data_IF_367601853964
#
_entry.id   IF_367601853964
#
_cell.length_a   1.000
_cell.length_b   1.000
_cell.length_c   1.000
_cell.angle_alpha   90.00
_cell.angle_beta   90.00
_cell.angle_gamma   90.00
#
_symmetry.space_group_name_H-M   'P 1'
#
loop_
_entity.id
_entity.type
_entity.pdbx_description
1 polymer ?
#
# COMPACT_ATOMS: atom_id res chain seq x y z
N UNK A 1 -6.14 19.69 -22.31
CA UNK A 1 -7.26 18.97 -22.72
C UNK A 1 -8.56 19.44 -23.10
N UNK A 2 -9.11 19.06 -24.31
CA UNK A 2 -10.79 19.55 -24.81
C UNK A 2 -11.03 18.57 -24.51
N UNK A 3 -12.29 18.13 -24.28
CA UNK A 3 -12.93 17.16 -23.85
C UNK A 3 -14.50 17.20 -25.48
N UNK A 4 -13.96 16.32 -26.39
CA UNK A 4 -14.72 16.36 -27.68
C UNK A 4 -16.09 15.74 -27.26
N UNK A 5 -16.75 16.59 -27.64
CA UNK A 5 -18.51 16.13 -27.11
C UNK A 5 -19.00 15.80 -28.40
N UNK A 6 -19.48 14.05 -28.78
CA UNK A 6 -20.40 13.88 -30.14
C UNK A 6 -21.54 13.70 -29.72
N UNK A 7 -22.31 14.25 -28.93
CA UNK A 7 -23.77 14.79 -28.58
C UNK A 7 -24.28 13.44 -27.81
N UNK A 8 -23.72 12.01 -27.65
CA UNK A 8 -23.90 10.99 -27.38
C UNK A 8 -22.48 10.39 -26.41
N UNK A 9 -21.22 10.69 -26.42
CA UNK A 9 -20.01 10.17 -25.73
C UNK A 9 -19.25 11.53 -25.83
N UNK A 10 -18.36 11.34 -24.72
CA UNK A 10 -17.19 12.54 -24.86
C UNK A 10 -15.98 11.66 -24.61
N UNK A 11 -15.40 12.41 -25.43
CA UNK A 11 -14.05 11.46 -26.09
C UNK A 11 -12.48 12.29 -25.49
N UNK A 12 -11.89 11.66 -24.70
CA UNK A 12 -10.76 12.21 -23.78
C UNK A 12 -9.63 11.50 -24.26
N UNK A 13 -9.19 12.61 -25.23
CA UNK A 13 -7.51 11.73 -26.51
C UNK A 13 -6.37 12.17 -25.09
N UNK A 14 -6.15 10.87 -24.37
CA UNK A 14 -4.44 10.84 -23.89
C UNK A 14 -3.31 11.09 -24.60
N UNK A 15 -2.83 11.88 -24.78
CA UNK A 15 -1.21 12.39 -25.36
C UNK A 15 -0.67 11.14 -24.76
N UNK A 16 0.71 10.16 -25.23
CA UNK A 16 1.61 9.86 -24.93
C UNK A 16 2.37 10.37 -24.09
N UNK A 17 3.06 9.66 -22.68
CA UNK A 17 3.44 10.32 -21.86
C UNK A 17 4.82 10.75 -22.64
N UNK A 18 5.33 11.63 -22.08
CA UNK A 18 7.16 12.18 -22.30
C UNK A 18 7.50 11.84 -20.76
N UNK A 19 8.74 11.23 -21.03
CA UNK A 19 9.76 10.49 -20.70
C UNK A 19 10.14 11.09 -19.09
N UNK A 20 10.13 12.18 -18.97
CA UNK A 20 10.01 13.23 -17.81
C UNK A 20 8.94 12.78 -16.91
N UNK A 21 7.80 13.16 -17.59
CA UNK A 21 6.54 12.31 -17.04
C UNK A 21 6.09 11.44 -16.31
N UNK A 22 7.13 10.13 -16.89
CA UNK A 22 6.96 9.12 -16.56
C UNK A 22 7.67 8.79 -15.14
N UNK A 23 9.21 9.74 -15.26
CA UNK A 23 9.85 9.53 -14.23
C UNK A 23 9.70 10.22 -12.89
N UNK A 24 8.63 10.97 -12.80
CA UNK A 24 7.68 11.80 -12.07
C UNK A 24 6.77 11.03 -11.48
N UNK A 25 6.18 10.19 -12.14
CA UNK A 25 4.67 9.14 -11.53
C UNK A 25 5.32 7.90 -11.25
N UNK A 26 6.85 7.48 -11.02
CA UNK A 26 7.37 6.31 -11.27
C UNK A 26 7.80 7.06 -9.47
N UNK A 27 8.41 8.48 -9.30
CA UNK A 27 8.65 8.79 -7.81
C UNK A 27 7.66 9.32 -7.15
N UNK A 28 6.14 9.05 -7.58
CA UNK A 28 5.13 9.47 -7.08
C UNK A 28 5.18 7.89 -6.20
N UNK A 29 4.85 6.50 -7.21
CA UNK A 29 4.18 5.52 -6.85
C UNK A 29 5.56 4.77 -5.70
N UNK A 30 6.93 5.26 -5.99
CA UNK A 30 7.70 5.08 -4.63
C UNK A 30 7.48 5.84 -3.55
N UNK A 31 7.02 6.97 -3.86
CA UNK A 31 6.54 7.95 -2.37
C UNK A 31 5.23 7.15 -1.57
N UNK A 32 4.37 7.56 -2.35
CA UNK A 32 2.78 6.10 -1.67
C UNK A 32 3.36 4.88 -1.02
N UNK A 33 4.28 3.89 -2.00
CA UNK A 33 5.23 2.72 -1.18
C UNK A 33 5.27 2.78 0.50
N UNK A 34 6.27 4.12 0.15
CA UNK A 34 6.77 4.05 1.90
C UNK A 34 5.92 5.17 2.50
N UNK A 35 4.93 6.01 2.41
CA UNK A 35 4.44 5.62 2.97
C UNK A 35 3.20 5.19 4.00
N UNK A 36 2.58 3.93 3.14
CA UNK A 36 1.75 2.84 3.38
C UNK A 36 2.38 1.78 4.28
N UNK A 37 3.81 1.50 4.24
CA UNK A 37 4.84 0.38 5.06
C UNK A 37 4.97 1.79 5.95
N UNK A 38 5.34 2.92 6.44
CA UNK A 38 5.06 3.44 7.55
C UNK A 38 3.78 3.43 8.69
N UNK A 39 2.51 3.36 7.57
CA UNK A 39 1.42 3.02 8.02
C UNK A 39 0.69 1.56 8.70
N UNK A 40 1.55 0.74 7.93
CA UNK A 40 1.43 -0.26 8.37
C UNK A 40 2.28 -0.86 9.80
N UNK A 41 3.36 -0.02 9.91
CA UNK A 41 4.63 0.10 10.58
C UNK A 41 3.39 0.47 12.34
N UNK A 42 2.66 1.67 11.90
CA UNK A 42 1.58 1.93 13.60
C UNK A 42 0.58 1.39 13.69
N UNK A 43 -0.08 0.77 12.50
CA UNK A 43 -0.93 -0.23 12.63
C UNK A 43 -0.45 -1.59 13.44
N UNK A 44 0.76 -1.94 13.40
CA UNK A 44 1.54 -2.76 14.04
C UNK A 44 1.80 -2.82 15.50
N UNK A 45 2.39 -1.59 15.80
CA UNK A 45 2.22 -1.07 17.25
C UNK A 45 1.00 -1.04 17.75
N UNK A 46 0.11 -0.34 17.28
CA UNK A 46 -1.35 -0.49 17.79
C UNK A 46 -1.54 -1.92 18.29
N UNK A 47 -1.95 -3.03 17.49
CA UNK A 47 -2.01 -4.27 17.02
C UNK A 47 -1.60 -4.72 18.44
N UNK A 48 0.05 -4.63 18.56
CA UNK A 48 0.50 -5.16 19.75
C UNK A 48 0.36 -4.84 20.93
N UNK A 49 0.11 -3.07 21.03
CA UNK A 49 -0.62 -2.90 22.29
C UNK A 49 -1.51 -3.82 22.85
N UNK A 50 -2.86 -3.30 22.05
CA UNK A 50 -3.94 -4.07 22.02
C UNK A 50 -4.23 -5.34 22.12
N UNK A 51 -3.07 -6.36 21.69
CA UNK A 51 -3.30 -7.78 22.24
C UNK A 51 -2.15 -7.67 23.38
N UNK A 52 -1.50 -6.78 24.22
CA UNK A 52 -0.72 -6.66 25.17
C UNK A 52 -1.34 -6.13 26.38
N UNK A 53 -2.37 -5.26 26.15
CA UNK A 53 -3.74 -4.62 27.09
C UNK A 53 -4.76 -5.29 27.11
N UNK A 54 -5.14 -6.55 26.83
CA UNK A 54 -6.12 -7.39 26.25
C UNK A 54 -5.49 -8.79 27.41
N UNK A 55 -4.12 -8.99 26.96
CA UNK A 55 -3.43 -9.74 28.11
C UNK A 55 -3.95 -9.79 29.32
N UNK A 56 -2.90 -8.20 29.43
CA UNK A 56 -3.12 -7.85 30.93
C UNK A 56 -4.49 -7.78 31.94
N UNK A 57 -5.69 -7.20 31.17
CA UNK A 57 -6.39 -7.34 31.60
C UNK A 57 -7.44 -9.30 31.67
N UNK A 58 -6.43 -10.01 31.12
CA UNK A 58 -6.81 -11.54 31.66
C UNK A 58 -8.26 -12.29 30.75
N UNK A 59 -7.90 -11.53 29.32
CA UNK A 59 -8.81 -11.34 28.44
C UNK A 59 -8.40 -12.50 27.44
N UNK A 60 -7.04 -12.68 27.56
CA UNK A 60 -6.62 -13.87 26.67
C UNK A 60 -5.73 -13.74 27.59
N UNK A 61 -5.08 -15.58 27.08
CA UNK A 61 -3.87 -16.54 27.78
C UNK A 61 -2.58 -16.08 27.41
N UNK A 62 -1.61 -16.64 27.88
CA UNK A 62 -0.51 -16.51 27.22
C UNK A 62 -0.10 -17.00 26.06
N UNK A 63 -0.41 -18.28 25.72
CA UNK A 63 -0.48 -19.25 24.43
C UNK A 63 -1.29 -18.25 23.69
N UNK A 64 -2.22 -17.88 24.03
CA UNK A 64 -3.20 -17.26 22.50
C UNK A 64 -2.57 -15.88 22.35
N UNK A 65 -1.43 -14.98 23.23
CA UNK A 65 -1.29 -13.73 23.20
C UNK A 65 0.08 -14.19 22.55
N UNK A 66 0.68 -15.02 22.56
CA UNK A 66 1.67 -15.25 21.44
C UNK A 66 1.83 -15.92 20.59
N UNK A 67 0.54 -16.57 20.22
CA UNK A 67 0.16 -16.51 19.11
C UNK A 67 -0.46 -15.38 17.51
N UNK A 68 -1.11 -14.55 18.77
CA UNK A 68 -1.39 -13.14 17.74
C UNK A 68 -0.31 -12.30 17.36
N UNK A 69 0.82 -12.38 18.21
CA UNK A 69 1.99 -11.68 18.16
C UNK A 69 2.59 -12.27 16.92
N UNK A 70 2.48 -13.35 16.95
CA UNK A 70 2.97 -13.96 15.41
C UNK A 70 2.27 -13.92 14.32
N UNK A 71 1.13 -13.84 14.71
CA UNK A 71 -0.09 -13.94 13.06
C UNK A 71 0.36 -12.39 12.87
N UNK A 72 0.54 -11.16 14.10
CA UNK A 72 0.54 -9.83 13.59
C UNK A 72 1.46 -9.91 13.21
N UNK A 73 2.97 -10.33 12.95
CA UNK A 73 3.89 -10.17 12.34
C UNK A 73 3.96 -10.87 11.21
N UNK A 74 3.54 -12.00 10.90
CA UNK A 74 3.36 -12.49 9.84
C UNK A 74 2.59 -12.00 8.90
N UNK A 75 1.31 -11.12 8.98
CA UNK A 75 0.47 -10.12 8.76
C UNK A 75 1.53 -9.38 7.92
N UNK A 76 1.88 -8.68 9.00
CA UNK A 76 2.98 -7.26 8.62
C UNK A 76 4.31 -7.32 7.23
N UNK A 77 4.55 -8.81 7.87
CA UNK A 77 5.56 -9.32 6.97
C UNK A 77 4.67 -9.46 5.17
N UNK A 78 3.56 -10.18 4.86
CA UNK A 78 3.10 -9.74 3.79
C UNK A 78 2.36 -8.93 3.17
N UNK A 79 2.07 -8.38 4.01
CA UNK A 79 1.55 -6.72 3.58
C UNK A 79 2.78 -5.95 2.87
N UNK A 80 4.09 -5.98 3.40
CA UNK A 80 5.20 -4.91 2.93
C UNK A 80 5.63 -5.69 1.92
N UNK A 81 5.78 -7.25 1.76
CA UNK A 81 6.24 -7.89 0.23
C UNK A 81 5.01 -7.76 -0.82
N UNK A 82 3.73 -7.73 -0.78
CA UNK A 82 2.60 -7.41 -1.77
C UNK A 82 3.08 -5.81 -1.72
N UNK A 83 3.37 -4.59 -1.19
CA UNK A 83 3.20 -3.10 -1.48
C UNK A 83 4.57 -3.65 -2.48
N UNK A 84 5.74 -4.05 -1.96
CA UNK A 84 6.65 -4.54 -3.07
C UNK A 84 6.65 -4.52 -3.89
N UNK A 85 6.36 -5.72 -4.41
CA UNK A 85 5.91 -6.12 -5.70
C UNK A 85 4.93 -4.63 -6.11
N UNK A 86 3.20 -4.30 -5.73
CA UNK A 86 2.79 -3.62 -6.58
C UNK A 86 3.33 -2.09 -7.00
N UNK A 87 4.56 -1.52 -6.28
CA UNK A 87 5.19 -1.11 -6.22
C UNK A 87 5.99 -1.13 -7.86
N UNK A 88 6.85 -1.92 -7.73
CA UNK A 88 7.73 -2.64 -8.81
C UNK A 88 6.81 -2.65 -9.77
N UNK A 89 5.56 -3.06 -10.14
CA UNK A 89 4.79 -3.77 -11.33
C UNK A 89 4.11 -2.66 -11.60
N UNK A 90 4.05 -1.33 -10.82
CA UNK A 90 3.69 -0.22 -11.34
C UNK A 90 4.89 1.05 -12.17
N UNK A 91 5.45 0.63 -11.57
CA UNK A 91 6.80 1.72 -11.68
C UNK A 91 7.30 0.80 -13.49
N UNK A 92 7.13 -0.02 -13.13
CA UNK A 92 7.43 -1.05 -14.62
C UNK A 92 6.98 -0.76 -15.59
N UNK A 93 5.32 -0.78 -15.44
CA UNK A 93 4.34 -0.46 -16.21
C UNK A 93 4.56 0.90 -16.76
N UNK A 94 4.67 2.34 -15.50
CA UNK A 94 4.67 3.31 -16.25
C UNK A 94 5.64 3.72 -17.32
N UNK A 95 6.80 3.05 -17.13
CA UNK A 95 7.94 3.33 -17.76
C UNK A 95 8.09 2.37 -19.04
N UNK A 96 7.29 1.29 -19.08
CA UNK A 96 7.04 0.51 -20.74
C UNK A 96 6.14 0.84 -21.42
N UNK A 97 4.95 1.58 -20.97
CA UNK A 97 3.83 1.93 -21.77
C UNK A 97 4.65 2.98 -22.69
#
# INVERSE_FOLDING_TARGET
MTPQNEGSYIIVKIPALTQDRRAEIAKQVKGMGEEMKGRIRMARQEAMKDNKATFDAKGIGEDESKRNEKEIDALVKTMNEKIDTLIKNKAEEVMTM
#
